data_IF_940265736634
#
_entry.id   IF_940265736634
#
_cell.length_a   1.000
_cell.length_b   1.000
_cell.length_c   1.000
_cell.angle_alpha   90.00
_cell.angle_beta   90.00
_cell.angle_gamma   90.00
#
_symmetry.space_group_name_H-M   'P 1'
#
loop_
_entity.id
_entity.type
_entity.pdbx_description
1 polymer ?
#
# COMPACT_ATOMS: atom_id res chain seq x y z
N UNK A 1 13.80 8.44 -24.29
CA UNK A 1 12.69 7.33 -24.44
C UNK A 1 11.88 6.94 -22.80
N UNK A 2 10.67 7.16 -23.01
CA UNK A 2 9.91 7.46 -21.73
C UNK A 2 10.13 5.90 -20.76
N UNK A 3 10.31 5.59 -19.79
CA UNK A 3 10.33 4.22 -19.16
C UNK A 3 8.75 4.14 -18.75
N UNK A 4 8.45 2.90 -19.28
CA UNK A 4 6.95 2.26 -18.66
C UNK A 4 7.22 1.66 -17.36
N UNK A 5 6.05 2.81 -16.59
CA UNK A 5 6.08 2.24 -15.14
C UNK A 5 4.37 1.62 -14.71
N UNK A 6 4.45 0.51 -14.00
CA UNK A 6 3.44 -0.10 -13.53
C UNK A 6 2.47 0.88 -12.98
N UNK A 7 1.42 0.83 -12.69
CA UNK A 7 0.04 1.68 -12.12
C UNK A 7 0.60 1.60 -11.01
N UNK A 8 0.84 2.48 -9.61
CA UNK A 8 0.25 2.66 -8.62
C UNK A 8 -0.50 1.93 -7.69
N UNK A 9 -0.62 1.42 -6.49
CA UNK A 9 -1.74 -0.05 -5.76
C UNK A 9 -2.43 1.63 -4.91
N UNK A 10 -3.74 1.27 -5.35
CA UNK A 10 -4.91 1.94 -4.41
C UNK A 10 -4.43 2.56 -2.70
N UNK A 11 -4.90 3.53 -2.83
CA UNK A 11 -4.74 3.54 -0.72
C UNK A 11 -5.34 3.46 -0.10
N UNK A 12 -5.17 2.42 0.51
CA UNK A 12 -6.67 1.60 1.58
C UNK A 12 -7.38 2.64 2.56
N UNK A 13 -9.10 2.54 2.40
CA UNK A 13 -10.19 3.27 2.93
C UNK A 13 -9.84 3.91 4.79
N UNK A 14 -10.16 4.68 4.99
CA UNK A 14 -9.97 5.22 6.55
C UNK A 14 -11.39 4.84 6.95
N UNK A 15 -11.25 4.18 8.28
CA UNK A 15 -12.32 3.82 8.96
C UNK A 15 -13.09 4.58 9.88
N UNK A 16 -14.32 4.62 10.07
CA UNK A 16 -15.03 5.60 10.84
C UNK A 16 -14.69 5.24 12.72
N UNK A 17 -15.43 5.87 13.33
CA UNK A 17 -15.24 5.32 15.01
C UNK A 17 -14.81 4.24 15.10
N UNK A 18 -15.44 3.27 15.18
CA UNK A 18 -14.93 1.72 14.97
C UNK A 18 -15.00 0.89 13.43
N UNK A 19 -13.92 0.11 13.26
CA UNK A 19 -13.63 -0.59 11.94
C UNK A 19 -12.21 -0.58 11.77
N UNK A 20 -11.86 -1.16 11.35
CA UNK A 20 -10.64 -1.97 10.52
C UNK A 20 -10.26 -0.70 9.29
N UNK A 21 -8.61 0.08 9.46
CA UNK A 21 -8.14 0.60 7.96
C UNK A 21 -8.23 -0.62 6.63
N UNK A 22 -8.86 -0.09 5.94
CA UNK A 22 -8.52 -0.89 4.52
C UNK A 22 -6.91 -1.39 3.81
N UNK A 23 -6.82 -2.57 3.78
CA UNK A 23 -5.89 -2.44 2.95
C UNK A 23 -5.28 -1.66 1.47
N UNK A 24 -4.29 -1.20 1.59
CA UNK A 24 -3.84 -0.68 0.28
C UNK A 24 -3.20 -1.66 -0.55
N UNK A 25 -2.90 -1.51 -2.30
CA UNK A 25 -3.00 -2.59 -3.05
C UNK A 25 -2.33 -2.22 -3.71
N UNK A 26 -1.35 -3.63 -4.05
CA UNK A 26 -0.39 -3.71 -4.61
C UNK A 26 0.00 -2.85 -6.16
N UNK A 27 0.99 -2.43 -6.12
CA UNK A 27 1.85 -2.10 -7.38
C UNK A 27 1.50 -2.99 -8.51
N UNK A 28 1.22 -2.42 -9.35
CA UNK A 28 0.95 -2.95 -11.20
C UNK A 28 2.35 -3.40 -11.92
N UNK A 29 2.64 -4.48 -12.51
CA UNK A 29 3.51 -4.88 -13.64
C UNK A 29 3.52 -3.75 -14.39
N UNK A 30 4.54 -3.33 -15.38
CA UNK A 30 5.27 -2.64 -16.11
C UNK A 30 5.77 -4.08 -17.40
N UNK A 31 4.31 -4.14 -18.14
CA UNK A 31 5.12 -5.38 -19.17
C UNK A 31 6.05 -4.96 -20.90
N UNK A 32 6.69 -3.78 -20.18
CA UNK A 32 7.47 -3.13 -21.43
C UNK A 32 8.70 -3.20 -20.84
N UNK A 33 9.55 -3.89 -22.12
CA UNK A 33 10.92 -4.17 -21.49
C UNK A 33 11.94 -3.15 -21.24
N UNK A 34 12.29 -3.42 -19.75
CA UNK A 34 13.13 -2.14 -19.20
C UNK A 34 12.32 -1.41 -18.46
N UNK A 35 11.36 -1.36 -18.09
CA UNK A 35 10.06 -1.09 -17.37
C UNK A 35 10.21 -0.88 -15.98
N UNK A 36 9.44 -0.05 -15.07
CA UNK A 36 9.63 -0.38 -13.55
C UNK A 36 8.32 -0.77 -13.03
N UNK A 37 8.20 -1.45 -12.02
CA UNK A 37 6.61 -1.94 -11.73
C UNK A 37 6.22 -0.55 -10.83
N UNK A 38 5.03 -0.62 -9.97
CA UNK A 38 4.64 0.64 -9.54
C UNK A 38 4.54 0.04 -8.06
N UNK A 39 4.65 1.33 -7.72
CA UNK A 39 4.80 1.47 -5.91
C UNK A 39 3.96 0.68 -5.41
N UNK A 40 3.88 0.24 -4.52
CA UNK A 40 2.37 -0.25 -3.36
C UNK A 40 1.70 0.55 -2.74
N UNK A 41 -0.11 0.64 -2.71
CA UNK A 41 -1.12 1.90 -1.65
C UNK A 41 -0.27 1.60 -0.56
N UNK A 42 -0.73 2.66 0.29
CA UNK A 42 -0.46 2.44 2.17
C UNK A 42 -1.91 2.45 1.87
N UNK A 43 -1.62 1.34 3.42
CA UNK A 43 -2.63 1.44 4.24
C UNK A 43 -3.92 2.41 4.60
N UNK A 44 -4.98 2.03 4.76
CA UNK A 44 -5.73 2.64 5.45
C UNK A 44 -5.67 2.76 7.24
N UNK A 45 -6.01 3.70 7.93
CA UNK A 45 -6.27 3.77 9.38
C UNK A 45 -7.70 3.12 9.64
N UNK A 46 -7.16 3.07 11.12
CA UNK A 46 -8.88 3.05 11.94
C UNK A 46 -9.22 4.00 12.61
N UNK A 47 -10.23 4.18 12.93
CA UNK A 47 -10.73 5.46 13.92
C UNK A 47 -9.93 5.23 15.41
N UNK A 48 -11.45 4.80 16.23
CA UNK A 48 -10.87 4.64 17.42
C UNK A 48 -10.68 3.47 18.28
N UNK A 49 -11.42 2.26 17.00
CA UNK A 49 -11.66 1.30 17.63
C UNK A 49 -11.46 0.59 16.66
N UNK A 50 -10.32 -0.44 16.07
CA UNK A 50 -9.87 -1.33 14.98
C UNK A 50 -8.65 -1.35 14.63
N UNK A 51 -8.44 -2.34 13.99
CA UNK A 51 -6.79 -2.30 13.34
C UNK A 51 -6.56 -1.31 11.80
N UNK A 52 -5.31 -0.56 12.00
CA UNK A 52 -4.94 -0.38 10.32
C UNK A 52 -5.04 -1.93 9.05
N UNK A 53 -4.73 -1.15 8.27
CA UNK A 53 -4.83 -2.05 7.04
C UNK A 53 -3.49 -2.16 6.40
N UNK A 54 -3.25 -3.14 6.43
CA UNK A 54 -1.63 -3.45 5.76
C UNK A 54 -1.23 -2.47 4.62
N UNK A 55 -0.20 -2.47 4.29
CA UNK A 55 0.05 -1.54 3.33
C UNK A 55 0.25 -2.91 2.05
N UNK A 56 0.45 -1.92 0.95
CA UNK A 56 0.08 -2.87 -0.07
C UNK A 56 1.67 -3.11 -0.68
N UNK A 57 2.30 -4.27 -1.79
CA UNK A 57 3.34 -4.74 -1.90
C UNK A 57 3.81 -3.66 -3.06
N UNK A 58 4.95 -3.67 -3.02
CA UNK A 58 5.80 -3.21 -4.44
C UNK A 58 5.63 -4.03 -5.24
N UNK A 59 5.57 -3.85 -7.04
CA UNK A 59 6.21 -4.56 -7.87
C UNK A 59 7.35 -4.65 -8.46
N UNK A 60 8.76 -4.84 -8.04
CA UNK A 60 10.43 -5.12 -8.47
C UNK A 60 10.16 -5.79 -10.17
N UNK A 61 9.97 -4.62 -11.09
CA UNK A 61 10.86 -5.04 -12.27
C UNK A 61 12.32 -4.26 -12.76
N UNK A 62 12.89 -4.95 -12.98
CA UNK A 62 14.33 -4.15 -13.52
C UNK A 62 14.83 -3.23 -13.51
N UNK A 63 14.57 -1.98 -13.25
CA UNK A 63 14.93 -0.52 -13.21
C UNK A 63 13.85 -0.21 -12.54
N UNK A 64 14.92 0.01 -10.76
CA UNK A 64 14.72 1.07 -9.96
C UNK A 64 12.99 1.34 -9.11
N UNK A 65 13.41 1.19 -7.86
CA UNK A 65 12.73 2.27 -7.36
C UNK A 65 11.18 2.52 -6.70
N UNK A 66 10.32 0.96 -7.13
CA UNK A 66 8.97 0.70 -6.46
C UNK A 66 9.41 0.52 -4.84
N UNK A 67 8.18 1.28 -4.59
CA UNK A 67 8.57 1.12 -2.50
C UNK A 67 7.29 0.83 -2.61
N UNK A 68 6.96 -0.17 -1.56
CA UNK A 68 6.31 -0.70 -0.75
C UNK A 68 5.20 -0.02 0.28
N UNK A 69 3.84 0.05 -0.02
CA UNK A 69 2.83 1.19 1.10
C UNK A 69 3.35 0.42 2.45
N UNK A 70 2.97 1.90 3.10
CA UNK A 70 3.11 1.54 4.87
C UNK A 70 2.18 1.17 5.41
N UNK A 71 1.90 0.38 6.45
CA UNK A 71 0.79 -0.16 6.99
C UNK A 71 -0.45 1.44 7.77
N UNK A 72 -1.26 1.02 7.69
CA UNK A 72 -1.82 2.25 8.41
C UNK A 72 -2.17 1.99 9.76
N UNK A 73 -2.33 3.08 10.80
CA UNK A 73 -2.19 3.01 11.99
C UNK A 73 -3.68 2.19 12.59
N UNK A 74 -3.40 1.65 13.68
CA UNK A 74 -4.60 1.21 14.43
C UNK A 74 -5.33 2.09 15.19
N UNK A 75 -6.56 1.88 15.51
CA UNK A 75 -7.61 2.71 16.72
C UNK A 75 -6.82 3.18 17.77
N UNK A 76 -6.91 4.57 17.81
CA UNK A 76 -6.34 5.75 18.94
C UNK A 76 -6.81 4.99 20.16
N UNK A 77 -7.70 4.12 20.80
CA UNK A 77 -8.32 3.83 21.94
C UNK A 77 -7.75 2.21 22.12
N UNK A 78 -7.87 1.20 20.71
CA UNK A 78 -7.60 0.49 20.65
C UNK A 78 -7.22 -0.81 19.46
N UNK A 79 -6.66 -0.93 19.13
CA UNK A 79 -6.24 -1.53 17.86
C UNK A 79 -4.22 -1.52 17.37
N UNK A 80 -3.75 -2.64 16.42
CA UNK A 80 -3.21 -2.84 16.26
C UNK A 80 -2.89 -1.77 14.51
N UNK A 81 -1.35 -1.35 14.78
CA UNK A 81 -1.19 -0.76 13.37
C UNK A 81 -1.17 -2.01 12.39
N UNK A 82 -1.50 -1.86 11.29
CA UNK A 82 -0.69 -2.82 9.26
C UNK A 82 0.45 -2.66 9.44
N UNK A 83 0.66 -3.88 8.63
CA UNK A 83 1.92 -4.41 8.68
C UNK A 83 2.49 -3.48 7.56
N UNK A 84 3.62 -2.96 6.67
CA UNK A 84 4.22 -2.14 5.80
C UNK A 84 4.09 -3.97 5.00
N UNK A 85 3.97 -3.50 3.13
CA UNK A 85 3.54 -4.33 1.95
C UNK A 85 5.31 -5.19 1.92
N UNK A 86 5.44 -5.55 1.07
CA UNK A 86 6.65 -6.35 0.63
C UNK A 86 6.98 -5.60 -0.34
N UNK A 87 8.77 -5.35 -0.49
CA UNK A 87 9.10 -4.46 -1.91
C UNK A 87 9.30 -5.59 -2.47
#
# INVERSE_FOLDING_TARGET
AAVAIGGDGGAGGRAGAIGNGGDGGNGGTSNTPGGSGGDGGNGGNAGLIGNGGNGGNAEIVISGGSVAGTGGNGGLLLGFNGTNGLP
#
